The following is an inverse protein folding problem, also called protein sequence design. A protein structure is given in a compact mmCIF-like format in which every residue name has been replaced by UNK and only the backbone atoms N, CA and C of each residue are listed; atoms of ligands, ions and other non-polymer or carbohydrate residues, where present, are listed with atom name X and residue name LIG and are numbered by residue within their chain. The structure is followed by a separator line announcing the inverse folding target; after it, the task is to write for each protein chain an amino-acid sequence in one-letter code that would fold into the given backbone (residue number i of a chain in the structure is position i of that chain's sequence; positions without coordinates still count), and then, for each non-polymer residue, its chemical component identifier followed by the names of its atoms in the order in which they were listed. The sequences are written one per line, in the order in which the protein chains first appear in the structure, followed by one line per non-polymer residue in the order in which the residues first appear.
data_IF_388393989204
#
_entry.id   IF_388393989204
#
_cell.length_a   1.000
_cell.length_b   1.000
_cell.length_c   1.000
_cell.angle_alpha   90.00
_cell.angle_beta   90.00
_cell.angle_gamma   90.00
#
_symmetry.space_group_name_H-M   'P 1'
#
loop_
_entity.id
_entity.type
_entity.pdbx_description
1 polymer ?
#
# COMPACT_ATOMS: atom_id res chain seq x y z
N UNK A 1 36.18 -22.80 4.87
CA UNK A 1 36.02 -21.41 4.17
C UNK A 1 34.48 -20.97 2.97
N UNK A 2 35.13 -21.92 1.81
CA UNK A 2 33.94 -21.57 0.74
C UNK A 2 32.38 -22.00 1.02
N UNK A 3 32.12 -22.86 2.01
CA UNK A 3 30.64 -23.07 2.48
C UNK A 3 30.57 -21.74 3.04
N UNK A 4 31.32 -21.55 4.28
CA UNK A 4 30.92 -20.10 4.97
C UNK A 4 30.71 -18.86 4.30
N UNK A 5 31.29 -18.60 3.34
CA UNK A 5 30.94 -17.34 2.29
C UNK A 5 29.77 -17.80 1.22
N UNK A 6 29.75 -19.30 1.13
CA UNK A 6 28.38 -19.72 0.42
C UNK A 6 27.06 -19.37 1.05
N UNK A 7 27.01 -19.53 2.27
CA UNK A 7 26.11 -19.30 3.34
C UNK A 7 25.65 -17.67 3.74
N UNK A 8 26.81 -17.07 3.99
CA UNK A 8 26.33 -15.87 3.53
C UNK A 8 26.08 -15.13 2.17
N UNK A 9 26.15 -15.71 1.74
CA UNK A 9 26.03 -15.37 0.33
C UNK A 9 24.17 -14.82 0.09
N UNK A 10 24.23 -16.72 0.54
CA UNK A 10 22.28 -17.44 0.63
C UNK A 10 21.39 -16.17 1.80
N UNK A 11 22.30 -15.68 2.98
CA UNK A 11 21.33 -15.00 3.77
C UNK A 11 21.28 -13.62 3.44
N UNK A 12 22.41 -12.83 2.87
CA UNK A 12 22.13 -11.85 1.87
C UNK A 12 21.04 -11.44 0.70
N UNK A 13 20.78 -12.81 -0.06
CA UNK A 13 19.26 -12.72 -0.94
C UNK A 13 18.25 -12.92 -0.39
N UNK A 14 18.11 -13.74 1.08
CA UNK A 14 16.32 -13.52 1.49
C UNK A 14 16.88 -12.39 2.44
N UNK A 15 17.66 -11.35 2.34
CA UNK A 15 17.14 -9.75 3.39
C UNK A 15 16.90 -8.69 2.49
N UNK A 16 16.47 -9.15 0.75
CA UNK A 16 15.76 -8.88 -0.22
C UNK A 16 14.35 -9.22 -0.47
N UNK A 17 14.22 -10.25 0.68
CA UNK A 17 12.70 -10.84 0.46
C UNK A 17 11.53 -10.35 1.09
N UNK A 18 11.05 -9.18 0.52
CA UNK A 18 10.61 -8.21 0.74
C UNK A 18 9.07 -9.12 0.26
N UNK A 19 8.04 -9.90 0.89
CA UNK A 19 7.18 -10.49 -0.03
C UNK A 19 6.24 -9.18 -0.17
N UNK A 20 5.49 -9.12 -1.43
CA UNK A 20 4.97 -7.82 -1.46
C UNK A 20 3.22 -7.82 -0.71
N UNK A 21 3.07 -7.53 0.27
CA UNK A 21 1.51 -7.02 0.68
C UNK A 21 0.79 -7.66 -0.53
N UNK A 22 -0.26 -8.14 0.05
CA UNK A 22 -1.14 -7.97 -1.02
C UNK A 22 -2.05 -7.06 -1.47
N UNK A 23 -1.89 -6.69 -2.57
CA UNK A 23 -2.15 -5.32 -3.35
C UNK A 23 -3.76 -5.32 -3.34
N UNK A 24 -4.59 -4.21 -2.85
CA UNK A 24 -5.74 -4.61 -2.58
C UNK A 24 -6.07 -3.39 -3.82
N UNK A 25 -7.36 -3.48 -4.39
CA UNK A 25 -7.82 -3.15 -5.35
C UNK A 25 -8.54 -1.64 -4.91
N UNK A 26 -8.50 -0.48 -5.60
CA UNK A 26 -9.34 0.89 -5.51
C UNK A 26 -10.81 -0.06 -4.89
N UNK A 27 -11.63 -0.45 -5.80
CA UNK A 27 -13.05 -0.60 -4.97
C UNK A 27 -13.25 -1.84 -4.16
N UNK A 28 -12.47 -2.34 -3.61
CA UNK A 28 -11.67 -3.54 -2.45
C UNK A 28 -11.72 -1.88 -1.41
N UNK A 29 -10.70 -1.02 -1.43
CA UNK A 29 -10.90 0.00 -0.33
C UNK A 29 -12.20 0.79 -0.57
N UNK A 30 -12.93 1.34 -1.70
CA UNK A 30 -14.22 1.92 -1.25
C UNK A 30 -15.64 1.19 -0.83
N UNK A 31 -15.14 -0.41 -1.18
CA UNK A 31 -15.98 -1.44 -0.12
C UNK A 31 -15.93 -1.34 1.21
N UNK A 32 -14.14 -1.09 1.69
CA UNK A 32 -14.09 -1.30 3.20
C UNK A 32 -13.86 0.03 3.78
N UNK A 33 -14.29 0.67 4.44
CA UNK A 33 -13.75 2.08 4.51
C UNK A 33 -12.91 2.34 5.63
N UNK A 34 -12.75 0.97 6.48
CA UNK A 34 -11.81 0.48 7.84
C UNK A 34 -10.47 0.58 7.28
N UNK A 35 -10.79 -0.45 6.49
CA UNK A 35 -9.78 -0.93 5.29
C UNK A 35 -8.90 0.27 4.66
N UNK A 36 -9.23 1.10 4.20
CA UNK A 36 -9.16 2.39 3.68
C UNK A 36 -8.26 3.70 4.46
N UNK A 37 -8.97 3.49 5.50
CA UNK A 37 -8.44 4.25 6.93
C UNK A 37 -7.36 3.79 7.63
N UNK A 38 -7.09 2.78 7.85
CA UNK A 38 -6.16 2.38 8.14
C UNK A 38 -4.68 2.39 7.05
N UNK A 39 -4.82 2.08 5.98
CA UNK A 39 -3.64 2.03 4.75
C UNK A 39 -3.23 3.41 4.83
N UNK A 40 -4.57 3.99 4.41
CA UNK A 40 -4.02 5.55 4.66
C UNK A 40 -2.83 6.12 5.71
N UNK A 41 -3.41 5.82 6.93
CA UNK A 41 -3.25 6.20 8.02
C UNK A 41 -1.52 5.62 7.97
N UNK A 42 -1.19 4.02 7.49
CA UNK A 42 -0.01 3.65 7.21
C UNK A 42 1.04 4.50 6.18
N UNK A 43 0.57 4.99 5.22
CA UNK A 43 1.09 5.74 4.04
C UNK A 43 1.63 6.92 4.70
N UNK A 44 0.50 7.79 5.49
CA UNK A 44 0.70 9.10 5.93
C UNK A 44 2.08 9.23 7.21
N UNK A 45 2.47 8.16 7.77
CA UNK A 45 2.77 7.80 9.04
C UNK A 45 4.50 7.64 7.91
N UNK A 46 4.79 7.08 7.22
CA UNK A 46 5.85 6.54 6.30
C UNK A 46 5.76 7.09 4.86
N UNK A 47 5.73 8.26 4.15
CA UNK A 47 5.50 8.77 2.35
C UNK A 47 6.58 8.05 2.04
N UNK A 48 7.48 8.45 2.49
CA UNK A 48 8.93 8.27 1.60
C UNK A 48 9.38 6.86 1.31
N UNK A 49 9.00 5.72 1.89
CA UNK A 49 9.02 4.20 1.60
C UNK A 49 7.60 3.75 1.08
N UNK A 50 6.81 4.19 1.70
CA UNK A 50 5.75 3.77 1.15
C UNK A 50 4.79 4.00 0.12
N UNK A 51 4.85 5.41 -0.47
CA UNK A 51 3.98 6.21 -1.18
C UNK A 51 3.92 5.82 -2.20
N UNK A 52 5.11 5.03 -3.21
CA UNK A 52 4.91 4.36 -4.14
C UNK A 52 4.51 2.85 -4.46
N UNK A 53 3.95 2.72 -3.13
CA UNK A 53 3.89 1.20 -3.10
C UNK A 53 2.44 0.99 -3.57
N UNK A 54 1.81 -0.11 -4.25
CA UNK A 54 0.27 -0.07 -4.93
C UNK A 54 -0.73 0.11 -3.79
N UNK A 55 -0.93 -0.28 -3.07
CA UNK A 55 -1.29 0.12 -1.57
C UNK A 55 -1.87 1.35 -1.63
N UNK A 56 -0.58 2.51 -0.78
CA UNK A 56 -0.61 3.25 -0.86
C UNK A 56 -1.03 4.37 -2.56
N UNK A 57 -0.93 3.98 -3.08
CA UNK A 57 -1.67 4.23 -4.31
C UNK A 57 -3.10 4.10 -4.83
N UNK A 58 -3.63 3.54 -4.41
CA UNK A 58 -4.30 2.57 -4.70
C UNK A 58 -5.53 3.08 -3.50
N UNK A 59 -5.23 2.92 -2.23
CA UNK A 59 -5.90 3.49 -0.96
C UNK A 59 -6.18 5.04 -1.41
N UNK A 60 -5.03 6.05 -1.93
CA UNK A 60 -5.31 7.47 -2.75
C UNK A 60 -6.02 7.84 -3.69
N UNK A 61 -6.07 7.05 -4.25
CA UNK A 61 -7.10 6.86 -5.71
C UNK A 61 -8.77 6.84 -4.91
N UNK A 62 -8.49 5.68 -3.83
CA UNK A 62 -10.07 5.26 -3.62
C UNK A 62 -10.42 6.41 -2.83
N UNK A 63 -9.92 7.36 -1.74
CA UNK A 63 -9.71 8.39 -0.99
C UNK A 63 -10.18 9.71 -1.92
N UNK A 64 -9.71 9.91 -3.13
CA UNK A 64 -9.91 10.78 -3.89
C UNK A 64 -11.45 10.60 -4.67
N UNK A 65 -11.52 9.67 -4.93
CA UNK A 65 -12.93 9.24 -5.60
C UNK A 65 -14.27 9.18 -4.76
N UNK A 66 -14.10 8.64 -3.44
CA UNK A 66 -14.88 8.60 -2.29
C UNK A 66 -15.54 10.18 -1.80
N UNK A 67 -13.85 11.07 -2.19
CA UNK A 67 -14.24 12.97 -1.89
C UNK A 67 -15.17 13.03 -3.02
N UNK A 68 -14.48 12.56 -4.21
CA UNK A 68 -15.25 13.30 -5.69
C UNK A 68 -16.97 13.01 -5.23
N UNK A 69 -17.16 11.67 -5.01
CA UNK A 69 -18.77 11.11 -4.57
C UNK A 69 -19.39 11.59 -4.18
N UNK A 70 -19.33 12.28 -2.96
CA UNK A 70 -19.54 13.08 -1.88
C UNK A 70 -19.82 14.54 -2.66
N UNK A 71 -18.61 14.86 -3.18
CA UNK A 71 -19.05 16.43 -4.29
C UNK A 71 -20.11 16.43 -4.62
N UNK A 72 -20.36 15.74 -5.34
CA UNK A 72 -21.14 15.34 -6.34
C UNK A 72 -22.87 14.92 -6.10
N UNK A 73 -23.09 14.61 -4.68
CA UNK A 73 -24.04 14.49 -4.06
C UNK A 73 -24.43 15.21 -3.85
N UNK A 74 -23.74 16.25 -2.60
CA UNK A 74 -23.57 17.50 -2.04
C UNK A 74 -24.28 18.67 -3.26
N UNK A 75 -23.48 18.67 -4.62
CA UNK A 75 -24.23 19.41 -5.41
C UNK A 75 -25.60 19.38 -6.07
N UNK A 76 -26.27 17.76 -6.35
CA UNK A 76 -27.27 17.30 -6.13
C UNK A 76 -27.19 16.46 -7.81
N UNK A 77 -26.23 15.67 -7.55
CA UNK A 77 -25.92 15.00 -8.95
C UNK A 77 -26.61 13.33 -8.09
#
# INVERSE_FOLDING_TARGET
MKVLTLCMLIIALAACSNEPERAYTVDEFLANKSLLAEVIGKCRNNPGELGNTPNCQNAAAAAFKARLQRMGQALGG
#
